data_IF_783293917538
#
_entry.id   IF_783293917538
#
_cell.length_a   1.000
_cell.length_b   1.000
_cell.length_c   1.000
_cell.angle_alpha   90.00
_cell.angle_beta   90.00
_cell.angle_gamma   90.00
#
_symmetry.space_group_name_H-M   'P 1'
#
loop_
_entity.id
_entity.type
_entity.pdbx_description
1 polymer ?
#
# COMPACT_ATOMS: atom_id res chain seq x y z
N UNK A 1 2.63 -17.36 -22.44
CA UNK A 1 2.63 -15.83 -22.40
C UNK A 1 2.56 -16.38 -20.30
N UNK A 2 3.99 -15.96 -20.03
CA UNK A 2 3.83 -16.02 -18.81
C UNK A 2 3.22 -15.07 -17.83
N UNK A 3 1.68 -15.57 -17.13
CA UNK A 3 1.00 -14.43 -16.72
C UNK A 3 1.49 -13.99 -15.51
N UNK A 4 2.76 -13.38 -15.32
CA UNK A 4 3.21 -12.74 -14.00
C UNK A 4 2.15 -12.61 -13.39
N UNK A 5 1.53 -13.31 -12.26
CA UNK A 5 0.41 -12.63 -11.63
C UNK A 5 1.06 -12.17 -10.21
N UNK A 6 0.85 -10.92 -10.47
CA UNK A 6 1.40 -9.92 -9.21
C UNK A 6 1.00 -10.39 -8.10
N UNK A 7 1.96 -10.24 -6.85
CA UNK A 7 1.34 -10.74 -5.95
C UNK A 7 0.17 -9.96 -5.13
N UNK A 8 -0.97 -10.58 -4.51
CA UNK A 8 -2.21 -9.76 -3.65
C UNK A 8 -1.81 -8.42 -3.05
N UNK A 9 -0.41 -8.60 -2.28
CA UNK A 9 0.17 -7.15 -1.52
C UNK A 9 0.71 -5.86 -2.70
N UNK A 10 0.87 -6.56 -3.57
CA UNK A 10 1.01 -5.01 -4.74
C UNK A 10 -0.26 -4.76 -5.10
N UNK A 11 -1.41 -5.17 -5.37
CA UNK A 11 -2.87 -4.38 -5.62
C UNK A 11 -2.95 -3.98 -4.08
N UNK A 12 -3.01 -4.32 -2.61
CA UNK A 12 -3.05 -3.73 -1.82
C UNK A 12 -2.51 -2.73 -1.67
N UNK A 13 -1.11 -2.55 -1.97
CA UNK A 13 -0.12 -1.08 -1.97
C UNK A 13 -0.84 -0.27 -2.73
N UNK A 14 -1.06 -0.42 -4.03
CA UNK A 14 -1.70 0.50 -5.14
C UNK A 14 -3.08 1.10 -4.04
N UNK A 15 -4.33 0.13 -4.02
CA UNK A 15 -5.42 1.07 -3.34
C UNK A 15 -5.02 1.83 -2.34
N UNK A 16 -4.36 1.11 -1.22
CA UNK A 16 -4.16 2.05 -0.13
C UNK A 16 -3.68 3.47 -0.37
N UNK A 17 -2.27 3.38 -1.43
CA UNK A 17 -2.23 4.48 -1.35
C UNK A 17 -2.58 5.11 -2.72
N UNK A 18 -2.96 4.49 -3.50
CA UNK A 18 -4.47 6.10 -4.38
C UNK A 18 -5.28 6.08 -3.38
N UNK A 19 -5.97 5.69 -2.34
CA UNK A 19 -7.03 5.91 -1.28
C UNK A 19 -6.26 7.44 -0.30
N UNK A 20 -4.88 6.73 0.20
CA UNK A 20 -4.42 8.06 0.79
C UNK A 20 -4.23 9.40 -0.45
N UNK A 21 -3.73 9.17 -0.76
CA UNK A 21 -3.15 10.26 -2.01
C UNK A 21 -4.60 10.79 -2.20
N UNK A 22 -5.53 10.22 -3.10
CA UNK A 22 -6.71 11.10 -3.36
C UNK A 22 -7.58 11.96 -1.83
N UNK A 23 -7.69 11.02 -0.70
CA UNK A 23 -8.14 11.42 0.37
C UNK A 23 -7.13 13.05 1.24
N UNK A 24 -6.48 12.99 0.81
CA UNK A 24 -5.09 13.69 1.35
C UNK A 24 -5.11 15.01 0.12
N UNK A 25 -5.68 14.61 -0.95
CA UNK A 25 -5.68 15.86 -2.00
C UNK A 25 -7.00 16.58 -2.13
N UNK A 26 -7.93 15.82 -1.77
CA UNK A 26 -9.25 15.95 -1.30
C UNK A 26 -9.49 17.16 -0.64
N UNK A 27 -8.79 16.88 0.32
CA UNK A 27 -8.97 17.48 1.94
C UNK A 27 -8.15 18.71 1.85
N UNK A 28 -6.40 19.16 0.95
CA UNK A 28 -5.84 19.85 0.85
C UNK A 28 -6.76 20.95 -0.17
N UNK A 29 -7.22 20.53 -1.14
CA UNK A 29 -8.11 21.12 -2.31
C UNK A 29 -9.07 22.19 -0.92
N UNK A 30 -10.29 21.18 -0.79
CA UNK A 30 -11.19 21.62 -0.06
C UNK A 30 -11.41 22.95 1.06
N UNK A 31 -9.82 22.72 1.74
CA UNK A 31 -9.50 23.50 2.77
C UNK A 31 -8.81 24.92 1.90
N UNK A 32 -8.41 24.76 0.90
CA UNK A 32 -7.75 25.74 0.22
C UNK A 32 -8.94 26.70 -0.72
N UNK A 33 -9.28 25.86 -0.92
CA UNK A 33 -10.54 26.41 -1.90
C UNK A 33 -11.83 27.02 -0.82
N UNK A 34 -11.47 27.19 0.86
CA UNK A 34 -12.78 27.16 2.14
C UNK A 34 -13.80 26.59 1.25
N UNK A 35 -13.89 25.61 0.77
CA UNK A 35 -15.02 25.07 0.28
C UNK A 35 -16.07 24.04 1.22
N UNK A 36 -17.51 24.37 1.26
CA UNK A 36 -18.18 24.07 2.25
C UNK A 36 -18.48 22.55 2.62
N UNK A 37 -17.54 21.65 1.89
CA UNK A 37 -17.40 20.49 2.16
C UNK A 37 -15.73 20.09 2.40
N UNK A 38 -15.47 21.19 3.14
CA UNK A 38 -14.11 21.15 3.67
C UNK A 38 -14.52 20.29 5.67
N UNK A 39 -14.73 19.00 5.20
CA UNK A 39 -14.95 18.24 6.55
C UNK A 39 -14.59 18.15 7.14
N UNK A 40 -13.93 17.88 8.49
CA UNK A 40 -12.90 16.49 9.03
C UNK A 40 -12.94 14.79 8.68
N UNK A 41 -13.84 15.24 8.03
CA UNK A 41 -14.92 13.34 7.59
C UNK A 41 -13.39 13.13 7.13
N UNK A 42 -12.24 13.62 5.98
CA UNK A 42 -11.54 13.09 5.42
C UNK A 42 -10.13 12.84 5.94
N UNK A 43 -10.38 13.51 7.00
CA UNK A 43 -8.90 13.17 8.00
C UNK A 43 -9.32 11.50 8.39
N UNK A 44 -10.20 10.71 8.21
CA UNK A 44 -10.52 9.81 8.56
C UNK A 44 -10.16 8.96 7.45
N UNK A 45 -9.90 9.01 6.23
CA UNK A 45 -9.42 8.77 5.17
C UNK A 45 -8.27 9.06 4.79
N UNK A 46 -7.81 9.60 5.40
CA UNK A 46 -6.19 10.06 5.13
C UNK A 46 -5.55 8.80 6.68
N UNK A 47 -6.02 8.82 7.93
CA UNK A 47 -5.39 7.85 8.90
C UNK A 47 -5.42 6.46 8.25
N UNK A 48 -6.90 5.89 7.43
CA UNK A 48 -7.10 4.72 7.12
C UNK A 48 -5.82 4.53 5.87
N UNK A 49 -5.68 5.17 5.04
CA UNK A 49 -4.73 4.98 3.92
C UNK A 49 -3.38 4.94 4.35
N UNK A 50 -2.89 5.97 5.90
CA UNK A 50 -1.63 5.87 6.44
C UNK A 50 -1.51 4.49 6.52
N UNK A 51 -2.34 4.20 7.77
CA UNK A 51 -2.02 2.56 8.02
C UNK A 51 -2.31 1.79 6.78
N UNK A 52 -2.74 1.51 5.98
CA UNK A 52 -2.72 0.84 4.97
C UNK A 52 -1.41 0.50 4.60
N UNK A 53 -1.08 1.77 3.97
CA UNK A 53 0.56 1.81 3.07
C UNK A 53 1.51 1.18 4.34
N UNK A 54 1.70 1.78 5.46
CA UNK A 54 2.27 0.74 6.80
C UNK A 54 2.20 -0.86 6.77
N UNK A 55 0.78 -1.06 6.67
CA UNK A 55 0.49 -2.41 6.48
C UNK A 55 1.21 -3.21 5.11
N UNK A 56 0.90 -2.81 3.91
CA UNK A 56 1.69 -2.77 2.58
C UNK A 56 3.01 -2.94 2.78
N UNK A 57 3.74 -1.82 3.29
CA UNK A 57 5.14 -1.88 3.08
C UNK A 57 5.82 -3.23 4.18
N UNK A 58 4.90 -3.45 5.25
CA UNK A 58 5.03 -4.39 6.25
C UNK A 58 4.74 -6.22 5.58
N UNK A 59 3.91 -6.38 4.53
CA UNK A 59 3.39 -7.18 3.74
C UNK A 59 4.81 -7.45 2.52
N UNK A 60 5.06 -6.61 1.91
CA UNK A 60 5.97 -6.45 1.30
C UNK A 60 7.74 -7.30 1.74
N UNK A 61 7.88 -6.43 2.76
CA UNK A 61 9.04 -7.02 3.90
C UNK A 61 8.85 -8.65 4.08
N UNK A 62 8.05 -8.80 4.71
CA UNK A 62 7.81 -10.15 4.70
C UNK A 62 7.82 -11.14 3.44
N UNK A 63 7.15 -10.67 2.57
CA UNK A 63 7.12 -11.63 1.65
C UNK A 63 8.72 -11.55 0.09
N UNK A 64 9.49 -10.73 0.97
CA UNK A 64 10.55 -10.51 0.45
C UNK A 64 11.64 -11.35 1.14
N UNK A 65 11.31 -11.62 2.66
CA UNK A 65 12.19 -12.17 3.42
C UNK A 65 12.08 -13.63 3.20
N UNK A 66 10.76 -14.22 3.07
CA UNK A 66 10.23 -15.76 2.62
C UNK A 66 11.30 -16.10 1.12
N UNK A 67 10.95 -15.45 -0.06
CA UNK A 67 11.82 -15.94 -0.94
C UNK A 67 13.18 -15.38 -0.98
N UNK A 68 14.09 -14.80 -0.33
CA UNK A 68 15.54 -15.15 0.12
C UNK A 68 15.43 -16.29 0.80
N UNK A 69 14.44 -16.88 1.77
CA UNK A 69 14.75 -17.75 2.26
C UNK A 69 14.64 -19.11 1.33
N UNK A 70 13.23 -18.85 0.60
CA UNK A 70 13.16 -20.20 -0.42
C UNK A 70 14.43 -20.44 -1.41
N UNK A 71 15.01 -19.54 -1.76
CA UNK A 71 16.12 -19.37 -2.26
C UNK A 71 17.64 -20.01 -2.21
N UNK A 72 17.31 -19.83 -0.67
CA UNK A 72 19.02 -20.46 0.31
C UNK A 72 18.58 -22.11 0.35
N UNK A 73 16.82 -22.29 0.62
CA UNK A 73 16.81 -23.62 0.53
C UNK A 73 17.19 -24.65 -1.08
N UNK A 74 16.57 -23.53 -1.76
CA UNK A 74 16.72 -24.74 -2.98
C UNK A 74 18.07 -24.75 -3.57
N UNK A 75 19.22 -23.69 -3.26
CA UNK A 75 20.35 -23.96 -3.19
C UNK A 75 21.06 -24.90 -2.18
N UNK A 76 20.47 -25.07 -1.20
CA UNK A 76 21.23 -26.37 -0.13
C UNK A 76 20.71 -27.46 -0.37
N UNK A 77 19.52 -27.51 -1.51
CA UNK A 77 19.34 -29.13 -1.63
C UNK A 77 19.60 -29.54 -2.91
N UNK A 78 20.26 -29.06 -3.62
CA UNK A 78 21.12 -28.96 -4.99
C UNK A 78 22.48 -29.11 -4.69
N UNK A 79 22.87 -29.55 -3.64
CA UNK A 79 24.03 -29.80 -2.88
C UNK A 79 24.12 -31.26 -2.29
#
# INVERSE_FOLDING_TARGET
MSQSFMPWSYYAVILTFGLFFASLNIYGFTLWLAHPLASPLWLIGVVIGAVGVLYSIRMVRIHQREMIEKKHQEETDDS
#
